data_IF_272319564736
#
_entry.id   IF_272319564736
#
_cell.length_a   1.000
_cell.length_b   1.000
_cell.length_c   1.000
_cell.angle_alpha   90.00
_cell.angle_beta   90.00
_cell.angle_gamma   90.00
#
_symmetry.space_group_name_H-M   'P 1'
#
loop_
_entity.id
_entity.type
_entity.pdbx_description
1 polymer ?
#
# COMPACT_ATOMS: atom_id res chain seq x y z
N UNK A 1 12.04 -34.06 -1.44
CA UNK A 1 13.21 -33.31 -1.64
C UNK A 1 12.55 -31.42 -1.86
N UNK A 2 12.94 -31.19 -0.81
CA UNK A 2 12.13 -29.95 -0.09
C UNK A 2 12.70 -28.88 -2.00
N UNK A 3 11.94 -28.55 -2.71
CA UNK A 3 12.49 -27.04 -3.87
C UNK A 3 12.57 -26.46 -2.36
N UNK A 4 13.79 -25.92 -2.30
CA UNK A 4 13.79 -24.28 -1.72
C UNK A 4 13.29 -23.51 -2.61
N UNK A 5 11.61 -22.68 -2.30
CA UNK A 5 10.89 -21.89 -3.04
C UNK A 5 12.34 -20.85 -3.28
N UNK A 6 12.74 -20.58 -4.61
CA UNK A 6 13.71 -19.01 -4.70
C UNK A 6 12.52 -17.50 -3.83
N UNK A 7 13.07 -17.20 -2.80
CA UNK A 7 12.84 -16.58 -2.07
C UNK A 7 12.98 -15.09 -2.76
N UNK A 8 11.88 -14.39 -3.60
CA UNK A 8 11.77 -13.13 -3.94
C UNK A 8 10.65 -12.17 -3.89
N UNK A 9 9.80 -12.85 -4.00
CA UNK A 9 8.66 -12.17 -4.20
C UNK A 9 8.94 -10.73 -2.94
N UNK A 10 7.95 -9.42 -3.17
CA UNK A 10 7.57 -8.32 -2.17
C UNK A 10 6.18 -8.22 -2.05
N UNK A 11 6.19 -8.33 -0.58
CA UNK A 11 4.73 -7.55 -0.14
C UNK A 11 4.57 -6.25 -0.12
N UNK A 12 3.89 -5.47 -0.85
CA UNK A 12 4.05 -4.41 -0.42
C UNK A 12 2.84 -3.35 0.39
N UNK A 13 2.23 -4.33 1.00
CA UNK A 13 1.11 -3.69 2.17
C UNK A 13 1.27 -5.05 3.38
N UNK A 14 1.95 -4.30 4.06
CA UNK A 14 1.64 -4.99 5.96
C UNK A 14 1.41 -4.20 7.00
N UNK A 15 1.07 -4.63 8.00
CA UNK A 15 1.12 -3.39 9.10
C UNK A 15 1.95 -4.50 10.51
N UNK A 16 2.27 -3.68 11.47
CA UNK A 16 2.92 -4.55 12.43
C UNK A 16 2.67 -3.59 14.01
N UNK A 17 2.25 -4.24 15.02
CA UNK A 17 1.93 -3.40 16.11
C UNK A 17 1.98 -4.56 17.39
N UNK A 18 1.77 -3.45 18.70
CA UNK A 18 1.40 -4.14 19.51
C UNK A 18 0.00 -3.95 20.40
N UNK A 19 -0.66 -5.14 20.73
CA UNK A 19 -2.08 -5.01 21.60
C UNK A 19 -2.10 -3.84 22.76
N UNK A 20 -3.39 -3.06 22.54
CA UNK A 20 -3.72 -2.18 22.83
C UNK A 20 -3.11 -0.81 22.44
N UNK A 21 -2.34 -0.99 21.80
CA UNK A 21 -1.29 0.57 21.63
C UNK A 21 -2.25 1.28 20.21
N UNK A 22 -2.78 2.49 21.02
CA UNK A 22 -3.43 3.49 19.91
C UNK A 22 -3.32 4.84 20.20
N UNK A 23 -3.00 5.89 19.31
CA UNK A 23 -3.39 7.35 19.75
C UNK A 23 -4.44 7.55 20.17
N UNK A 24 -4.70 9.08 21.03
CA UNK A 24 -6.14 9.13 21.35
C UNK A 24 -6.47 9.73 20.55
N UNK A 25 -8.13 9.10 20.61
CA UNK A 25 -8.90 9.68 18.92
C UNK A 25 -9.06 8.70 18.45
N UNK A 26 -8.22 7.81 18.29
CA UNK A 26 -7.79 6.43 17.50
C UNK A 26 -9.74 5.77 17.37
N UNK A 27 -9.98 5.50 15.74
CA UNK A 27 -11.10 4.65 15.53
C UNK A 27 -11.12 3.32 16.60
N UNK A 28 -10.24 2.15 16.51
CA UNK A 28 -9.86 1.51 17.68
C UNK A 28 -8.76 1.27 17.97
N UNK A 29 -8.23 0.38 18.57
CA UNK A 29 -7.25 -0.04 19.46
C UNK A 29 -7.33 -1.56 19.58
N UNK A 30 -6.07 -2.18 18.67
CA UNK A 30 -6.27 -3.82 18.24
C UNK A 30 -5.94 -4.27 19.51
N UNK A 31 -6.60 -5.53 20.03
CA UNK A 31 -6.96 -6.24 21.02
C UNK A 31 -5.32 -7.09 20.71
N UNK A 32 -4.57 -7.59 20.12
CA UNK A 32 -3.81 -8.70 19.68
C UNK A 32 -2.39 -7.96 19.05
N UNK A 33 -1.38 -8.77 18.93
CA UNK A 33 0.05 -8.29 18.58
C UNK A 33 0.38 -8.60 17.14
N UNK A 34 0.64 -8.05 16.66
CA UNK A 34 0.99 -8.09 14.73
C UNK A 34 2.11 -8.19 14.60
N UNK A 35 3.10 -8.93 15.10
CA UNK A 35 4.57 -8.62 15.67
C UNK A 35 5.39 -8.91 13.76
N UNK A 36 6.70 -8.06 14.20
CA UNK A 36 7.52 -8.31 12.64
C UNK A 36 7.71 -9.82 12.51
N UNK A 37 8.43 -10.38 13.85
CA UNK A 37 8.76 -11.63 13.44
C UNK A 37 7.61 -12.85 13.03
N UNK A 38 6.73 -12.53 13.52
CA UNK A 38 5.40 -13.39 13.07
C UNK A 38 5.23 -12.94 11.65
N UNK A 39 5.04 -12.12 10.75
CA UNK A 39 4.99 -11.67 9.71
C UNK A 39 6.31 -12.53 8.95
N UNK A 40 7.54 -11.92 9.48
CA UNK A 40 8.94 -12.86 8.79
C UNK A 40 8.61 -14.41 8.41
N UNK A 41 7.81 -14.95 9.42
CA UNK A 41 8.10 -16.17 9.64
C UNK A 41 6.64 -17.27 8.42
N UNK A 42 5.65 -15.54 8.26
CA UNK A 42 4.93 -16.59 7.68
C UNK A 42 4.99 -15.60 6.35
N UNK A 43 5.63 -15.08 6.15
CA UNK A 43 6.00 -14.34 4.77
C UNK A 43 7.06 -15.20 3.64
N UNK A 44 7.80 -15.53 5.15
CA UNK A 44 9.20 -16.57 4.35
C UNK A 44 8.89 -18.02 3.67
N UNK A 45 7.32 -18.51 4.20
CA UNK A 45 7.14 -20.19 4.44
C UNK A 45 6.51 -19.91 2.52
N UNK A 46 6.03 -18.94 2.57
CA UNK A 46 5.61 -18.79 0.91
C UNK A 46 6.24 -17.67 -0.01
N UNK A 47 7.80 -17.66 0.10
CA UNK A 47 8.34 -17.10 -0.97
C UNK A 47 8.48 -15.74 -0.86
N UNK A 48 7.86 -14.75 0.11
CA UNK A 48 8.33 -13.73 0.47
C UNK A 48 9.25 -13.07 0.74
N UNK A 49 10.09 -11.96 0.28
CA UNK A 49 11.21 -11.92 0.74
C UNK A 49 11.87 -10.88 1.79
N UNK A 50 10.57 -9.98 0.70
CA UNK A 50 10.71 -8.09 1.59
C UNK A 50 9.45 -7.84 1.69
N UNK A 51 9.40 -6.99 2.46
CA UNK A 51 8.31 -6.31 3.05
C UNK A 51 8.02 -4.50 2.91
N UNK A 52 6.83 -4.06 2.65
CA UNK A 52 6.66 -2.60 2.83
C UNK A 52 5.81 -2.62 4.18
N UNK A 53 5.78 -1.95 5.13
CA UNK A 53 5.73 -1.82 6.33
C UNK A 53 4.24 -0.72 6.40
N UNK A 54 3.76 -0.60 5.96
CA UNK A 54 2.64 0.55 5.94
C UNK A 54 2.24 1.10 7.54
N UNK A 55 2.23 2.46 7.65
CA UNK A 55 2.24 3.08 8.89
C UNK A 55 0.50 2.72 9.34
N UNK A 56 0.05 1.88 10.46
CA UNK A 56 -1.39 2.09 10.79
C UNK A 56 -1.89 3.08 11.18
N UNK A 57 -3.47 3.64 10.99
CA UNK A 57 -3.87 4.55 11.07
C UNK A 57 -4.31 4.94 12.76
N UNK A 58 -4.43 3.82 13.59
CA UNK A 58 -4.12 3.83 14.72
C UNK A 58 -3.01 4.42 15.89
N UNK A 59 -1.92 3.87 15.18
CA UNK A 59 -0.85 4.74 15.41
C UNK A 59 -0.30 6.42 15.35
N UNK A 60 -0.97 6.93 14.21
CA UNK A 60 -0.94 8.01 13.74
C UNK A 60 0.13 8.34 12.91
N UNK A 61 0.67 9.62 13.45
CA UNK A 61 2.29 9.90 12.73
C UNK A 61 3.37 9.59 13.69
N UNK A 62 2.75 8.59 14.91
CA UNK A 62 4.23 8.14 15.46
C UNK A 62 4.76 6.53 14.41
N UNK A 63 5.73 7.09 13.93
CA UNK A 63 6.14 6.21 13.08
C UNK A 63 8.12 5.50 13.33
N UNK A 64 7.74 5.85 15.01
CA UNK A 64 9.26 5.30 15.10
C UNK A 64 9.48 3.29 15.47
N UNK A 65 8.54 2.81 15.68
CA UNK A 65 8.76 1.75 15.48
C UNK A 65 8.64 1.00 13.78
N UNK A 66 8.05 1.21 13.15
CA UNK A 66 8.45 1.43 11.76
C UNK A 66 9.77 1.72 11.88
N UNK A 67 10.43 2.97 11.55
CA UNK A 67 11.85 3.58 11.41
C UNK A 67 12.60 2.53 11.98
N UNK A 68 12.45 2.10 13.14
CA UNK A 68 13.42 1.34 13.78
C UNK A 68 13.80 0.23 13.35
N UNK A 69 12.74 -0.38 12.65
CA UNK A 69 12.62 -1.87 11.91
C UNK A 69 12.92 -1.28 10.57
N UNK A 70 12.59 -0.83 9.99
CA UNK A 70 13.52 0.00 8.47
C UNK A 70 15.18 0.03 8.69
N UNK A 71 15.67 0.61 9.59
CA UNK A 71 17.13 0.61 10.03
C UNK A 71 17.93 -0.65 10.23
N UNK A 72 17.05 -1.56 11.17
CA UNK A 72 17.21 -2.68 11.48
C UNK A 72 17.57 -3.92 10.38
N UNK A 73 16.49 -3.63 9.07
CA UNK A 73 16.47 -4.71 8.07
C UNK A 73 16.45 -3.75 6.74
N UNK A 74 17.23 -3.43 6.71
CA UNK A 74 17.62 -2.58 5.32
C UNK A 74 17.32 -2.61 3.88
N UNK A 75 17.98 -4.26 3.35
CA UNK A 75 17.68 -4.94 2.63
C UNK A 75 16.91 -5.92 2.42
N UNK A 76 15.36 -5.74 3.10
CA UNK A 76 14.43 -6.36 3.87
C UNK A 76 12.74 -5.54 3.50
N UNK A 77 13.07 -4.19 4.25
CA UNK A 77 12.25 -3.63 4.28
C UNK A 77 12.10 -2.37 3.97
N UNK A 78 10.95 -1.65 3.51
CA UNK A 78 10.91 0.01 3.25
C UNK A 78 9.69 0.26 4.19
N UNK A 79 9.19 1.31 4.13
CA UNK A 79 7.78 2.37 5.19
C UNK A 79 7.40 2.95 3.97
N UNK A 80 6.06 2.92 4.32
CA UNK A 80 5.10 4.08 3.81
C UNK A 80 4.79 4.97 5.06
N UNK A 81 5.21 5.95 5.52
CA UNK A 81 4.67 6.68 6.61
C UNK A 81 3.40 7.28 7.17
N UNK A 82 2.82 7.60 7.65
CA UNK A 82 2.02 8.57 8.36
C UNK A 82 2.95 9.95 8.74
N UNK A 83 2.28 11.09 7.98
CA UNK A 83 2.58 12.79 8.42
C UNK A 83 1.78 13.38 8.65
N UNK A 84 1.78 14.28 9.80
CA UNK A 84 1.28 15.74 9.11
C UNK A 84 1.08 16.87 7.82
N UNK A 85 0.10 17.14 7.59
CA UNK A 85 0.47 17.93 6.62
C UNK A 85 1.35 19.02 6.07
N UNK A 86 1.59 19.35 7.60
CA UNK A 86 2.66 20.62 8.20
C UNK A 86 4.28 20.11 8.42
N UNK A 87 4.38 18.53 8.33
CA UNK A 87 5.35 18.17 8.72
C UNK A 87 6.95 18.81 7.49
N UNK A 88 7.67 19.15 8.76
CA UNK A 88 9.19 19.57 7.68
C UNK A 88 10.07 19.11 6.93
N UNK A 89 10.53 19.72 5.76
CA UNK A 89 11.04 18.74 4.47
C UNK A 89 12.37 18.04 5.27
N UNK A 90 12.46 18.93 6.45
CA UNK A 90 13.76 17.96 7.26
C UNK A 90 13.39 16.42 7.82
N UNK A 91 12.12 16.78 8.49
CA UNK A 91 11.78 15.61 9.45
C UNK A 91 10.96 14.47 7.75
N UNK A 92 11.01 14.59 6.73
CA UNK A 92 10.71 13.84 5.29
C UNK A 92 12.34 13.56 4.70
N UNK A 93 13.07 14.25 5.02
CA UNK A 93 14.04 13.77 4.68
C UNK A 93 14.92 12.25 5.16
N UNK A 94 14.52 12.50 6.46
CA UNK A 94 15.22 11.80 7.35
C UNK A 94 14.52 10.74 7.74
N UNK A 95 12.84 10.68 7.59
CA UNK A 95 12.11 9.10 7.07
C UNK A 95 12.56 8.72 5.69
N UNK A 96 13.21 9.40 4.71
CA UNK A 96 14.10 8.55 3.12
C UNK A 96 14.70 7.90 3.75
N UNK A 97 16.21 8.51 4.61
CA UNK A 97 17.37 7.89 5.31
C UNK A 97 16.83 6.63 5.48
N UNK A 98 15.87 6.68 6.64
CA UNK A 98 15.49 5.85 7.45
C UNK A 98 15.25 4.12 6.31
N UNK A 99 14.59 4.70 5.34
CA UNK A 99 13.86 3.78 4.41
C UNK A 99 12.83 3.91 3.95
N UNK A 100 11.89 4.97 4.12
CA UNK A 100 10.57 5.39 4.12
C UNK A 100 10.66 5.72 2.90
N UNK A 101 10.08 5.16 1.30
CA UNK A 101 9.66 5.21 0.04
C UNK A 101 8.33 6.29 -0.23
N UNK A 102 7.08 6.73 0.76
CA UNK A 102 6.12 7.46 0.45
C UNK A 102 5.46 7.54 1.60
N UNK A 103 3.97 8.15 1.33
CA UNK A 103 3.14 8.93 3.05
C UNK A 103 2.42 7.94 2.11
N UNK A 104 1.17 8.11 3.34
CA UNK A 104 -0.14 7.06 3.40
C UNK A 104 -1.54 8.74 3.84
N UNK A 105 -2.06 8.73 3.23
CA UNK A 105 -3.78 9.52 3.33
C UNK A 105 -5.10 7.96 3.64
N UNK A 106 -4.81 7.87 4.93
CA UNK A 106 -5.78 7.07 4.88
C UNK A 106 -7.45 7.88 5.30
N UNK A 107 -7.83 7.80 4.34
CA UNK A 107 -9.22 8.13 4.23
C UNK A 107 -10.60 7.21 4.72
N UNK A 108 -9.90 6.22 4.50
CA UNK A 108 -11.48 5.18 4.74
C UNK A 108 -12.58 5.85 6.27
N UNK A 109 -13.33 5.51 6.34
CA UNK A 109 -14.21 5.80 7.05
C UNK A 109 -14.28 7.10 7.99
N UNK A 110 -13.68 8.35 7.54
CA UNK A 110 -13.51 9.79 7.60
C UNK A 110 -13.68 10.65 6.43
N UNK A 111 -14.05 12.04 6.13
CA UNK A 111 -14.04 12.42 5.31
C UNK A 111 -12.85 12.51 3.98
N UNK A 112 -13.63 12.26 3.08
CA UNK A 112 -12.83 12.78 1.68
C UNK A 112 -12.51 14.06 1.51
N UNK A 113 -12.72 14.78 1.93
CA UNK A 113 -12.37 16.43 2.01
C UNK A 113 -11.24 16.91 2.16
N UNK A 114 -10.11 17.18 1.83
CA UNK A 114 -8.37 16.77 2.06
C UNK A 114 -7.59 18.51 2.41
N UNK A 115 -8.22 19.72 2.44
CA UNK A 115 -8.27 21.18 2.31
C UNK A 115 -7.01 21.25 3.23
N UNK A 116 -6.15 20.30 4.34
CA UNK A 116 -5.03 20.75 4.64
C UNK A 116 -4.01 20.09 3.70
N UNK A 117 -4.33 19.36 2.98
CA UNK A 117 -3.27 18.39 1.89
C UNK A 117 -2.69 19.52 0.58
N UNK A 118 -4.07 20.08 0.27
CA UNK A 118 -3.86 21.53 -0.77
C UNK A 118 -3.01 22.07 -0.32
N UNK A 119 -2.60 22.34 0.77
CA UNK A 119 -1.39 23.77 1.60
C UNK A 119 -0.25 22.60 1.56
N UNK A 120 -0.27 21.67 1.76
CA UNK A 120 1.45 20.89 1.90
C UNK A 120 2.31 20.89 1.31
N UNK A 121 2.72 22.23 0.85
CA UNK A 121 3.89 22.52 -0.30
C UNK A 121 5.30 21.74 0.66
N UNK A 122 5.55 21.59 1.47
CA UNK A 122 6.47 20.80 2.19
C UNK A 122 6.29 18.98 1.59
N UNK A 123 5.02 18.75 1.72
CA UNK A 123 5.08 17.45 1.39
C UNK A 123 5.24 16.83 -0.35
N UNK A 124 4.75 18.18 -0.73
CA UNK A 124 4.46 17.99 -2.05
C UNK A 124 6.05 18.10 -2.93
N UNK A 125 6.93 19.22 -2.48
CA UNK A 125 8.22 19.02 -2.83
C UNK A 125 8.77 17.54 -2.28
N UNK A 126 8.61 17.04 -1.10
CA UNK A 126 9.26 16.47 -0.46
C UNK A 126 8.86 15.34 -1.53
N UNK A 127 7.55 14.54 -1.57
CA UNK A 127 7.50 13.71 -2.98
C UNK A 127 7.80 13.67 -4.15
N UNK A 128 7.97 14.80 -4.47
CA UNK A 128 8.93 15.16 -5.71
C UNK A 128 10.63 14.58 -5.49
N UNK A 129 10.82 15.69 -4.64
CA UNK A 129 12.40 15.27 -4.81
C UNK A 129 12.98 13.47 -3.95
N UNK A 130 12.37 13.39 -3.10
CA UNK A 130 12.45 12.31 -2.70
C UNK A 130 12.34 11.06 -3.78
N UNK A 131 11.67 10.98 -4.76
CA UNK A 131 11.52 10.29 -5.77
C UNK A 131 10.19 9.21 -5.15
N UNK A 132 9.41 10.03 -4.07
CA UNK A 132 8.48 9.34 -3.59
C UNK A 132 6.86 8.89 -3.89
N UNK A 133 6.06 8.40 -3.24
CA UNK A 133 4.86 8.14 -3.94
C UNK A 133 3.61 8.64 -2.60
N UNK A 134 2.74 9.12 -3.15
CA UNK A 134 1.13 9.23 -2.22
C UNK A 134 0.61 7.89 -2.38
N UNK A 135 0.41 7.42 -1.33
CA UNK A 135 -0.24 5.86 -0.74
C UNK A 135 -2.01 6.36 -0.44
N UNK A 136 -3.01 5.85 -1.12
CA UNK A 136 -4.33 6.52 -0.78
C UNK A 136 -4.91 5.62 -0.73
N UNK A 137 -5.86 5.85 0.72
CA UNK A 137 -6.91 4.51 0.85
C UNK A 137 -8.17 5.44 1.11
N UNK A 138 -8.97 4.93 0.63
CA UNK A 138 -10.65 6.01 0.57
C UNK A 138 -11.75 4.83 0.90
N UNK A 139 -12.97 5.55 0.65
CA UNK A 139 -13.90 4.77 1.02
C UNK A 139 -14.02 4.32 -0.82
N UNK A 140 -15.33 3.49 -0.69
CA UNK A 140 -15.60 2.29 -1.79
C UNK A 140 -16.21 3.80 -2.67
N UNK A 141 -15.61 4.23 -3.73
CA UNK A 141 -16.08 4.76 -4.84
C UNK A 141 -15.55 5.99 -4.91
N UNK A 142 -15.14 6.74 -3.73
CA UNK A 142 -14.31 7.95 -3.16
C UNK A 142 -13.30 8.51 -3.68
N UNK A 143 -12.67 7.37 -4.57
CA UNK A 143 -10.95 7.76 -4.89
C UNK A 143 -11.08 8.67 -6.12
N UNK A 144 -11.92 8.92 -7.27
CA UNK A 144 -12.47 10.08 -8.03
C UNK A 144 -12.33 11.55 -7.35
N UNK A 145 -12.87 11.51 -6.50
CA UNK A 145 -13.17 12.82 -5.48
C UNK A 145 -11.48 13.26 -4.75
N UNK A 146 -11.44 12.47 -4.20
CA UNK A 146 -9.62 12.61 -3.48
C UNK A 146 -8.80 12.58 -4.52
N UNK A 147 -8.74 12.15 -6.17
CA UNK A 147 -7.45 12.74 -6.73
C UNK A 147 -7.84 13.69 -8.01
N UNK A 148 -9.33 14.32 -7.42
CA UNK A 148 -9.28 15.97 -8.17
C UNK A 148 -8.72 17.07 -7.11
N UNK A 149 -8.58 16.68 -6.38
CA UNK A 149 -7.95 17.52 -4.53
C UNK A 149 -6.40 17.23 -4.73
N UNK A 150 -5.82 16.37 -5.55
CA UNK A 150 -4.33 16.05 -5.44
C UNK A 150 -3.54 16.59 -6.44
N UNK A 151 -2.49 17.49 -6.36
CA UNK A 151 -1.45 17.89 -7.26
C UNK A 151 -1.32 16.60 -8.66
N UNK A 152 -1.67 16.92 -9.83
CA UNK A 152 -1.85 15.99 -11.15
C UNK A 152 -0.92 15.31 -11.51
N UNK A 153 0.53 15.90 -11.13
CA UNK A 153 1.84 15.41 -11.66
C UNK A 153 2.39 14.04 -10.05
N UNK A 154 1.52 13.97 -9.07
CA UNK A 154 1.88 13.32 -7.80
C UNK A 154 1.53 11.44 -8.25
N UNK A 155 3.25 10.97 -7.99
CA UNK A 155 2.82 9.58 -8.58
C UNK A 155 1.70 8.84 -7.28
N UNK A 156 0.51 7.94 -7.62
CA UNK A 156 -0.01 7.45 -6.47
C UNK A 156 0.38 5.99 -6.53
N UNK A 157 0.05 5.52 -5.25
CA UNK A 157 -0.51 3.73 -4.91
C UNK A 157 -1.95 4.06 -4.59
N UNK A 158 -2.66 3.40 -5.27
CA UNK A 158 -4.22 2.83 -4.50
C UNK A 158 -4.00 1.74 -3.99
N UNK A 159 -4.62 2.13 -2.53
CA UNK A 159 -5.04 0.49 -1.85
C UNK A 159 -6.19 -0.38 -2.36
N UNK A 160 -5.87 -1.33 -1.81
CA UNK A 160 -6.73 -2.35 -1.90
C UNK A 160 -7.96 -2.78 -3.35
N UNK A 161 -7.36 -2.31 -4.42
CA UNK A 161 -7.85 -3.15 -5.76
C UNK A 161 -9.05 -1.00 -5.99
N UNK A 162 -8.47 -0.21 -5.65
CA UNK A 162 -9.13 0.65 -5.47
C UNK A 162 -10.49 1.42 -5.29
N UNK A 163 -11.42 -0.17 -4.94
CA UNK A 163 -12.65 -0.22 -4.14
C UNK A 163 -13.53 0.56 -4.81
N UNK A 164 -13.69 -0.08 -6.32
CA UNK A 164 -14.91 0.75 -6.86
C UNK A 164 -16.10 0.15 -6.46
N UNK A 165 -17.10 0.81 -6.93
CA UNK A 165 -18.84 0.57 -6.97
C UNK A 165 -18.83 -0.40 -7.52
N UNK A 166 -18.47 -0.88 -8.85
CA UNK A 166 -18.78 -2.08 -9.57
C UNK A 166 -17.39 -2.75 -9.86
N UNK A 167 -17.21 -3.59 -10.41
CA UNK A 167 -16.31 -4.41 -11.45
C UNK A 167 -16.88 -4.45 -12.81
N UNK A 168 -16.71 -2.90 -13.55
CA UNK A 168 -17.01 -2.42 -15.20
C UNK A 168 -15.93 -1.38 -15.17
N UNK A 169 -15.43 -1.37 -16.73
CA UNK A 169 -14.72 -0.65 -17.03
C UNK A 169 -15.12 0.78 -17.24
N UNK A 170 -16.50 0.97 -16.75
CA UNK A 170 -17.17 2.69 -17.15
C UNK A 170 -17.25 3.13 -15.15
N UNK A 171 -17.08 2.16 -14.65
CA UNK A 171 -16.95 2.71 -12.75
C UNK A 171 -15.69 4.08 -12.79
N UNK A 172 -16.43 5.08 -12.55
CA UNK A 172 -15.68 6.70 -12.09
C UNK A 172 -14.38 6.32 -11.37
N UNK A 173 -14.31 5.27 -10.65
CA UNK A 173 -13.09 4.67 -10.10
C UNK A 173 -11.72 4.32 -11.16
N UNK A 174 -12.18 3.40 -12.36
CA UNK A 174 -11.50 3.06 -12.72
C UNK A 174 -10.69 4.02 -14.47
N UNK A 175 -11.77 4.50 -14.90
CA UNK A 175 -11.65 6.29 -15.19
C UNK A 175 -10.57 6.95 -15.06
N UNK A 176 -10.84 7.68 -13.76
CA UNK A 176 -10.25 8.17 -12.56
C UNK A 176 -8.56 7.47 -12.72
N UNK A 177 -8.34 6.53 -12.63
CA UNK A 177 -7.22 5.70 -12.89
C UNK A 177 -6.34 5.92 -14.00
N UNK A 178 -7.27 5.26 -14.98
CA UNK A 178 -6.81 4.98 -16.09
C UNK A 178 -6.71 6.86 -16.88
N UNK A 179 -7.22 7.72 -16.57
CA UNK A 179 -6.92 9.20 -16.70
C UNK A 179 -5.96 9.78 -15.72
N UNK A 180 -5.55 9.00 -14.86
CA UNK A 180 -4.08 9.89 -14.22
C UNK A 180 -3.10 8.87 -14.50
N UNK A 181 -3.24 7.68 -15.17
CA UNK A 181 -1.78 7.11 -15.29
C UNK A 181 -1.61 7.13 -17.07
N UNK A 182 -2.27 8.03 -17.50
CA UNK A 182 -1.90 8.88 -18.35
C UNK A 182 -0.50 10.51 -18.72
N UNK A 183 -0.99 10.95 -17.10
CA UNK A 183 -0.35 12.17 -16.23
C UNK A 183 1.10 11.36 -15.64
N UNK A 184 0.96 10.89 -14.74
CA UNK A 184 1.97 10.44 -13.72
C UNK A 184 1.67 8.86 -13.11
N UNK A 185 2.61 8.19 -13.09
CA UNK A 185 2.88 6.90 -12.36
C UNK A 185 1.77 6.34 -11.41
N UNK A 186 0.49 5.23 -11.57
CA UNK A 186 -0.55 5.18 -11.01
C UNK A 186 -0.10 3.92 -10.78
N UNK A 187 0.13 2.91 -9.67
CA UNK A 187 -0.09 1.54 -9.26
C UNK A 187 -1.07 1.11 -8.02
N UNK A 188 -1.65 0.04 -8.52
CA UNK A 188 -3.47 -0.09 -7.90
C UNK A 188 -2.52 -1.92 -7.36
N UNK A 189 -2.44 -1.78 -5.49
CA UNK A 189 -2.14 -2.70 -4.94
C UNK A 189 -3.67 -3.80 -4.89
N UNK A 190 -3.03 -4.88 -5.85
CA UNK A 190 -4.04 -6.25 -5.26
C UNK A 190 -3.39 -6.64 -3.96
N UNK A 191 -4.81 -6.56 -3.16
CA UNK A 191 -4.65 -6.82 -1.63
C UNK A 191 -6.41 -6.65 -1.18
N UNK A 192 -6.51 -7.42 -0.15
CA UNK A 192 -7.27 -6.54 0.82
C UNK A 192 -8.71 -7.15 -0.10
N UNK A 193 -8.86 -7.91 -0.71
CA UNK A 193 -10.33 -7.90 -1.25
C UNK A 193 -11.37 -8.39 -0.95
N UNK A 194 -11.18 -9.21 0.35
CA UNK A 194 -12.56 -9.05 1.47
C UNK A 194 -12.92 -7.66 2.24
N UNK A 195 -12.31 -6.37 1.66
CA UNK A 195 -12.83 -5.07 2.03
C UNK A 195 -13.50 -4.61 0.75
N UNK A 196 -13.77 -5.25 -0.07
CA UNK A 196 -14.46 -4.65 -1.55
C UNK A 196 -15.98 -4.75 -1.42
N UNK A 197 -16.49 -4.85 -0.66
CA UNK A 197 -18.05 -4.71 -0.43
C UNK A 197 -18.67 -5.71 -1.50
N UNK A 198 -18.50 -6.85 -2.17
CA UNK A 198 -19.15 -7.23 -2.46
C UNK A 198 -18.63 -7.45 -3.85
N UNK A 199 -18.06 -6.59 -4.44
CA UNK A 199 -17.22 -6.92 -5.81
C UNK A 199 -16.48 -7.88 -6.04
N UNK A 200 -16.60 -8.20 -7.01
CA UNK A 200 -15.94 -9.79 -7.39
C UNK A 200 -14.46 -9.61 -7.67
N UNK A 201 -13.45 -9.64 -6.82
CA UNK A 201 -12.10 -9.79 -6.75
C UNK A 201 -11.46 -9.97 -8.55
N UNK A 202 -12.20 -11.19 -8.64
CA UNK A 202 -11.81 -12.18 -10.06
C UNK A 202 -11.31 -10.67 -10.97
N UNK A 203 -12.61 -10.32 -11.45
CA UNK A 203 -13.53 -9.60 -12.54
C UNK A 203 -12.23 -8.49 -12.14
N UNK A 204 -12.63 -8.03 -11.33
CA UNK A 204 -11.87 -6.79 -11.25
C UNK A 204 -10.29 -6.58 -11.14
N UNK A 205 -10.02 -7.53 -10.76
CA UNK A 205 -8.33 -7.66 -11.22
C UNK A 205 -8.01 -8.01 -12.53
N UNK A 206 -9.12 -8.88 -13.24
CA UNK A 206 -8.46 -8.75 -14.88
C UNK A 206 -9.28 -7.41 -15.39
N UNK A 207 -9.69 -6.54 -15.11
CA UNK A 207 -10.32 -5.16 -15.64
C UNK A 207 -9.12 -4.05 -15.54
N UNK A 208 -8.38 -4.04 -14.09
CA UNK A 208 -7.71 -3.24 -13.22
C UNK A 208 -6.59 -3.67 -14.79
N UNK A 209 -6.36 -5.24 -14.68
CA UNK A 209 -4.87 -5.73 -15.47
C UNK A 209 -4.77 -4.95 -17.03
N UNK A 210 -6.36 -5.18 -17.59
CA UNK A 210 -6.62 -4.78 -19.21
C UNK A 210 -6.65 -2.98 -19.17
N UNK A 211 -7.05 -2.26 -18.40
CA UNK A 211 -7.22 -0.94 -18.67
C UNK A 211 -5.88 -0.27 -18.06
N UNK A 212 -4.64 -1.15 -16.75
CA UNK A 212 -3.74 -0.15 -16.37
C UNK A 212 -2.47 -0.73 -17.27
N UNK A 213 -2.51 -1.90 -17.53
CA UNK A 213 -1.49 -2.44 -17.90
C UNK A 213 -0.61 -3.95 -16.22
N UNK A 214 0.00 -4.56 -16.41
CA UNK A 214 0.32 -5.12 -15.20
C UNK A 214 1.90 -4.48 -14.60
N UNK A 215 2.43 -3.63 -15.01
CA UNK A 215 3.19 -2.84 -14.80
C UNK A 215 3.06 -1.25 -13.84
N UNK A 216 1.32 -1.35 -14.05
CA UNK A 216 0.89 -0.47 -12.84
C UNK A 216 0.25 -1.67 -11.96
N UNK A 217 0.09 -2.38 -11.56
CA UNK A 217 0.15 -3.46 -10.30
C UNK A 217 1.15 -4.19 -9.37
N UNK A 218 0.80 -3.75 -8.48
CA UNK A 218 1.81 -4.64 -6.87
C UNK A 218 0.27 -5.79 -6.58
N UNK A 219 1.35 -6.44 -5.86
CA UNK A 219 0.96 -7.01 -4.72
C UNK A 219 0.90 -7.04 -3.28
N UNK A 220 0.30 -7.04 -2.24
CA UNK A 220 0.18 -6.73 -0.97
C UNK A 220 -0.76 -7.57 0.18
N UNK A 221 -0.24 -7.89 1.12
CA UNK A 221 -0.86 -8.77 1.77
C UNK A 221 -2.19 -8.78 2.73
N UNK A 222 -1.92 -7.39 2.75
CA UNK A 222 -2.46 -7.00 3.99
C UNK A 222 -2.19 -7.45 5.39
N UNK A 223 -1.63 -7.80 6.05
CA UNK A 223 -1.62 -8.65 6.83
C UNK A 223 -1.30 -7.40 7.80
N UNK A 224 -2.01 -7.88 9.45
CA UNK A 224 -2.54 -8.82 9.29
C UNK A 224 -4.27 -8.76 9.59
N UNK A 225 -4.73 -8.34 8.23
CA UNK A 225 -5.97 -7.97 8.16
C UNK A 225 -6.66 -7.94 9.09
N UNK A 226 -6.22 -6.28 9.31
CA UNK A 226 -7.13 -6.06 11.05
C UNK A 226 -8.62 -5.43 10.46
N UNK A 227 -9.10 -6.03 12.12
CA UNK A 227 -10.76 -7.18 11.34
C UNK A 227 -11.39 -7.87 10.28
N UNK A 228 -10.74 -8.45 10.04
CA UNK A 228 -10.85 -9.54 8.94
C UNK A 228 -9.59 -11.08 9.33
N UNK A 229 -9.49 -10.70 10.56
CA UNK A 229 -8.06 -11.98 11.10
C UNK A 229 -8.19 -12.90 10.58
N UNK A 230 -9.14 -14.06 10.36
CA UNK A 230 -9.54 -14.93 9.55
C UNK A 230 -9.11 -15.29 7.84
N UNK A 231 -8.42 -13.65 7.17
CA UNK A 231 -8.36 -13.83 5.73
C UNK A 231 -6.54 -14.06 6.29
N UNK A 232 -5.83 -13.86 7.15
CA UNK A 232 -4.72 -13.59 7.35
C UNK A 232 -3.93 -14.90 7.34
N UNK A 233 -3.83 -15.48 6.28
CA UNK A 233 -3.36 -16.61 6.01
C UNK A 233 -2.80 -16.37 4.33
N UNK A 234 -1.04 -16.67 4.29
CA UNK A 234 -0.30 -16.24 3.96
C UNK A 234 -0.27 -17.08 2.58
N UNK A 235 -0.76 -18.91 2.58
CA UNK A 235 -1.12 -19.12 1.71
C UNK A 235 -1.80 -19.14 0.83
N UNK A 236 -3.27 -18.60 1.14
CA UNK A 236 -4.33 -18.34 0.37
C UNK A 236 -4.27 -16.71 -0.29
N UNK A 237 -3.56 -15.96 0.85
CA UNK A 237 -3.52 -14.26 0.09
C UNK A 237 -2.50 -14.86 -1.36
N UNK A 238 -1.13 -15.43 -1.15
CA UNK A 238 -0.47 -15.59 -2.39
C UNK A 238 -1.29 -16.42 -3.35
N UNK A 239 -2.06 -17.56 -3.16
CA UNK A 239 -2.92 -18.34 -4.05
C UNK A 239 -3.78 -17.62 -4.87
N UNK A 240 -4.42 -16.41 -3.90
CA UNK A 240 -5.29 -15.79 -4.04
C UNK A 240 -4.83 -14.64 -5.28
N UNK A 241 -3.57 -14.40 -5.20
CA UNK A 241 -3.10 -13.28 -6.27
C UNK A 241 -2.35 -14.11 -7.32
N UNK A 242 -1.96 -15.30 -7.44
CA UNK A 242 -1.58 -15.86 -8.61
C UNK A 242 -2.88 -16.07 -9.21
N UNK A 243 -4.15 -16.18 -8.89
CA UNK A 243 -4.91 -16.28 -9.37
C UNK A 243 -5.36 -14.98 -10.59
N UNK A 244 -5.20 -13.80 -9.43
CA UNK A 244 -5.83 -12.46 -9.99
C UNK A 244 -4.58 -12.03 -11.24
N UNK A 245 -3.45 -12.54 -10.94
CA UNK A 245 -2.26 -12.06 -11.67
C UNK A 245 -1.82 -12.33 -13.10
N UNK A 246 -2.49 -13.96 -13.50
CA UNK A 246 -2.07 -15.37 -14.02
C UNK A 246 -0.40 -14.86 -13.54
N UNK A 247 0.27 -16.07 -14.53
CA UNK A 247 1.72 -16.65 -14.75
C UNK A 247 2.42 -15.80 -15.37
N UNK A 248 2.25 -15.18 -16.47
CA UNK A 248 2.80 -14.52 -17.12
C UNK A 248 3.24 -13.26 -16.40
N UNK A 249 2.39 -12.39 -15.73
CA UNK A 249 2.62 -11.33 -15.29
C UNK A 249 3.18 -11.33 -13.69
N UNK A 250 3.04 -12.58 -13.35
CA UNK A 250 3.50 -13.21 -12.25
C UNK A 250 4.94 -12.05 -11.30
N UNK A 251 5.80 -12.16 -12.44
CA UNK A 251 6.98 -11.74 -11.86
C UNK A 251 7.13 -10.19 -11.87
N UNK A 252 6.57 -9.53 -13.12
CA UNK A 252 6.42 -8.14 -13.11
C UNK A 252 5.90 -7.56 -11.65
N UNK A 253 4.60 -8.15 -11.30
CA UNK A 253 3.70 -7.83 -10.18
C UNK A 253 4.33 -7.85 -8.95
N UNK A 254 4.95 -8.70 -8.76
CA UNK A 254 5.23 -9.42 -7.41
C UNK A 254 6.75 -9.21 -7.02
N UNK A 255 7.80 -8.73 -8.43
CA UNK A 255 9.10 -8.62 -7.90
C UNK A 255 9.36 -7.33 -8.69
N UNK A 256 9.19 -7.43 -9.80
CA UNK A 256 10.12 -6.11 -10.98
C UNK A 256 9.63 -4.69 -10.65
N UNK A 257 7.93 -4.97 -10.33
CA UNK A 257 7.15 -3.47 -10.30
C UNK A 257 7.62 -2.71 -8.84
N UNK A 258 8.05 -3.44 -7.49
CA UNK A 258 8.26 -2.90 -6.16
C UNK A 258 9.55 -3.14 -6.50
N UNK A 259 10.44 -3.78 -7.00
CA UNK A 259 11.81 -3.59 -6.60
C UNK A 259 12.07 -1.84 -7.29
N UNK A 260 11.54 -1.89 -8.38
CA UNK A 260 11.80 -0.68 -9.00
C UNK A 260 10.78 0.77 -8.39
N UNK A 261 9.94 0.63 -7.66
CA UNK A 261 9.36 1.47 -6.36
C UNK A 261 9.53 1.65 -5.42
N UNK A 262 10.40 1.03 -4.91
CA UNK A 262 11.15 0.83 -3.39
C UNK A 262 12.43 0.57 -2.81
N UNK A 263 12.93 0.01 -4.08
CA UNK A 263 14.42 -0.53 -3.89
C UNK A 263 15.29 0.08 -5.25
N UNK A 264 14.75 0.77 -6.19
CA UNK A 264 15.78 1.51 -7.11
C UNK A 264 16.43 2.31 -6.25
N UNK A 265 17.66 2.50 -6.85
CA UNK A 265 18.70 3.75 -6.64
C UNK A 265 18.33 5.40 -6.76
N UNK A 266 17.42 6.00 -6.10
CA UNK A 266 17.27 7.36 -6.22
C UNK A 266 18.32 8.13 -7.00
#
# INVERSE_FOLDING_TARGET
MSQTMSKKWIDTHFHVFNAGVAIEGARYAPQYSARLADWIAQAQGVGVARGVWVQPSFLGTDNSWMVAALEAYPDMLRGIAVVSPAASLDDLRSLHQAGVRGIRLNLSGVSHEIPEWTQAENIWQAIHELNWHLEVHTDQGQLPHVLTQLPSATPVVVDHMAKPLEACATDPTLLALSQRNKVSPVYVKFSGAYRLGGVNSNTLASLLLSELGDSAVLWGSDWPCTNYEQFSDFENLTAQAREWIGSESLEQVMVANPLKLYWAAV
#
